data_IF_891336304112
#
_entry.id   IF_891336304112
#
_cell.length_a   1.000
_cell.length_b   1.000
_cell.length_c   1.000
_cell.angle_alpha   90.00
_cell.angle_beta   90.00
_cell.angle_gamma   90.00
#
_symmetry.space_group_name_H-M   'P 1'
#
loop_
_entity.id
_entity.type
_entity.pdbx_description
1 polymer ?
#
# COMPACT_ATOMS: atom_id res chain seq x y z
N UNK A 1 -39.28 14.09 4.85
CA UNK A 1 -38.42 12.90 4.22
C UNK A 1 -37.60 12.95 2.63
N UNK A 2 -36.51 13.57 3.07
CA UNK A 2 -35.41 13.79 2.12
C UNK A 2 -35.23 12.21 1.67
N UNK A 3 -35.45 12.64 0.37
CA UNK A 3 -34.86 11.43 -0.82
C UNK A 3 -33.63 11.24 -0.87
N UNK A 4 -33.08 9.42 0.01
CA UNK A 4 -31.71 9.35 -0.06
C UNK A 4 -31.51 9.37 -1.56
N UNK A 5 -30.44 10.57 -1.86
CA UNK A 5 -29.53 10.26 -2.98
C UNK A 5 -28.86 8.90 -3.29
N UNK A 6 -29.52 7.88 -3.70
CA UNK A 6 -28.64 6.91 -4.12
C UNK A 6 -27.04 7.63 -5.00
N UNK A 7 -26.18 7.45 -4.56
CA UNK A 7 -25.15 7.93 -5.29
C UNK A 7 -24.68 6.53 -6.17
N UNK A 8 -24.89 6.60 -7.72
CA UNK A 8 -24.83 5.91 -8.61
C UNK A 8 -23.32 5.49 -8.37
N UNK A 9 -22.78 5.21 -7.75
CA UNK A 9 -21.70 4.71 -7.45
C UNK A 9 -21.21 3.16 -7.81
N UNK A 10 -21.00 3.06 -9.09
CA UNK A 10 -21.00 1.82 -10.00
C UNK A 10 -19.96 1.17 -9.46
N UNK A 11 -19.98 -0.47 -8.69
CA UNK A 11 -18.80 -0.72 -8.63
C UNK A 11 -17.50 -1.48 -9.34
N UNK A 12 -16.66 -1.29 -8.80
CA UNK A 12 -15.26 -1.69 -9.80
C UNK A 12 -15.65 -2.88 -10.52
N UNK A 13 -15.53 -3.10 -11.73
CA UNK A 13 -15.79 -4.67 -12.24
C UNK A 13 -14.70 -5.53 -11.46
N UNK A 14 -13.25 -5.03 -10.90
CA UNK A 14 -12.13 -6.06 -10.86
C UNK A 14 -11.66 -5.15 -9.47
N UNK A 15 -11.51 -5.55 -8.34
CA UNK A 15 -10.98 -5.48 -6.89
C UNK A 15 -10.47 -6.79 -6.52
N UNK A 16 -9.00 -6.35 -6.06
CA UNK A 16 -8.68 -7.44 -5.29
C UNK A 16 -9.14 -7.46 -4.02
N UNK A 17 -9.56 -8.60 -3.08
CA UNK A 17 -9.57 -8.27 -2.02
C UNK A 17 -8.48 -8.16 -0.91
N UNK A 18 -8.75 -7.06 0.33
CA UNK A 18 -7.26 -6.55 1.28
C UNK A 18 -7.10 -8.01 2.10
N UNK A 19 -5.51 -8.11 1.98
CA UNK A 19 -4.94 -9.10 2.91
C UNK A 19 -5.17 -8.79 4.22
N UNK A 20 -5.47 -9.68 5.34
CA UNK A 20 -5.78 -9.33 6.78
C UNK A 20 -4.58 -7.94 7.25
N UNK A 21 -3.26 -8.29 7.46
CA UNK A 21 -2.28 -7.71 7.76
C UNK A 21 -1.91 -6.55 6.55
N UNK A 22 -2.70 -6.63 5.53
CA UNK A 22 -2.17 -5.40 4.36
C UNK A 22 -1.89 -4.14 4.36
N UNK A 23 -1.09 -2.94 4.54
CA UNK A 23 -1.76 -2.10 4.82
C UNK A 23 -2.40 -1.20 3.42
N UNK A 24 -3.52 -0.12 3.76
CA UNK A 24 -4.20 0.60 2.95
C UNK A 24 -3.62 1.06 2.23
N UNK A 25 -2.76 1.76 2.15
CA UNK A 25 -2.20 1.78 0.75
C UNK A 25 -1.56 0.92 -0.49
N UNK A 26 -1.31 -0.39 0.28
CA UNK A 26 -0.52 -1.57 -0.57
C UNK A 26 -1.81 -1.90 -1.16
N UNK A 27 -2.63 -2.12 -0.20
CA UNK A 27 -4.13 -2.70 -1.23
C UNK A 27 -4.31 -1.64 -2.27
N UNK A 28 -4.94 -0.28 -2.26
CA UNK A 28 -5.15 -0.02 -2.90
C UNK A 28 -4.28 0.56 -4.06
N UNK A 29 -2.64 0.74 -4.12
CA UNK A 29 -1.49 0.48 -5.17
C UNK A 29 -2.34 -1.20 -6.29
N UNK A 30 -2.38 -2.02 -5.43
CA UNK A 30 -3.02 -3.04 -5.92
C UNK A 30 -4.34 -3.20 -6.72
N UNK A 31 -5.08 -2.45 -6.59
CA UNK A 31 -6.49 -1.99 -6.95
C UNK A 31 -6.04 -1.27 -8.28
N UNK A 32 -4.87 -0.30 -7.58
CA UNK A 32 -4.75 1.11 -9.07
C UNK A 32 -3.52 0.30 -9.93
N UNK A 33 -2.97 -1.13 -9.78
CA UNK A 33 -2.67 -1.95 -10.46
C UNK A 33 -3.32 -2.88 -11.54
N UNK A 34 -4.66 -3.17 -11.16
CA UNK A 34 -5.73 -3.57 -12.14
C UNK A 34 -6.25 -2.82 -13.12
N UNK A 35 -6.01 -1.86 -12.70
CA UNK A 35 -6.62 -0.51 -13.68
C UNK A 35 -5.63 0.18 -14.84
N UNK A 36 -4.55 -0.11 -14.31
CA UNK A 36 -2.95 0.54 -14.95
C UNK A 36 -3.08 2.49 -14.50
N UNK A 37 -3.54 3.09 -13.59
CA UNK A 37 -3.40 4.11 -12.90
C UNK A 37 -3.01 4.29 -11.58
N UNK A 38 -2.29 5.82 -11.67
CA UNK A 38 -1.82 6.10 -10.27
C UNK A 38 -2.75 5.79 -9.29
N UNK A 39 -2.47 5.49 -8.16
CA UNK A 39 -3.06 5.64 -6.84
C UNK A 39 -3.98 7.09 -6.92
N UNK A 40 -2.85 8.28 -6.98
CA UNK A 40 -3.48 9.41 -7.12
C UNK A 40 -4.61 9.29 -8.30
N UNK A 41 -4.93 9.12 -9.43
CA UNK A 41 -5.54 8.91 -10.65
C UNK A 41 -6.69 8.07 -10.09
N UNK A 42 -6.92 6.90 -9.26
CA UNK A 42 -7.40 5.92 -9.07
C UNK A 42 -8.32 7.09 -7.91
N UNK A 43 -7.56 7.21 -7.08
CA UNK A 43 -8.45 8.41 -5.77
C UNK A 43 -9.53 9.39 -6.26
N UNK A 44 -9.11 10.02 -7.00
CA UNK A 44 -9.69 11.09 -7.78
C UNK A 44 -10.52 10.35 -8.43
N UNK A 45 -10.63 9.54 -9.24
CA UNK A 45 -11.63 8.90 -10.30
C UNK A 45 -12.89 8.41 -8.66
N UNK A 46 -12.36 8.16 -7.60
CA UNK A 46 -13.43 7.10 -6.72
C UNK A 46 -13.43 7.71 -5.28
N UNK A 47 -12.76 8.48 -4.91
CA UNK A 47 -13.07 9.47 -3.61
C UNK A 47 -13.63 10.68 -4.22
N UNK A 48 -15.06 11.05 -3.55
CA UNK A 48 -15.44 11.94 -4.17
C UNK A 48 -14.75 13.60 -2.70
N UNK A 49 -13.41 13.35 -2.39
CA UNK A 49 -12.83 14.21 -1.82
C UNK A 49 -11.50 14.18 -2.10
N UNK A 50 -10.64 15.51 -2.16
CA UNK A 50 -9.12 15.72 -2.26
C UNK A 50 -8.19 14.36 -1.73
N UNK A 51 -7.08 14.16 -2.46
CA UNK A 51 -6.06 13.26 -2.02
C UNK A 51 -5.75 13.60 -0.54
N UNK A 52 -5.82 12.71 0.21
CA UNK A 52 -4.87 13.52 1.62
C UNK A 52 -3.50 13.28 1.26
N UNK A 53 -2.80 14.31 2.00
CA UNK A 53 -1.67 14.66 1.71
C UNK A 53 -0.65 13.46 2.19
N UNK A 54 -0.15 13.19 1.16
CA UNK A 54 1.04 12.40 0.87
C UNK A 54 2.13 12.36 1.82
N UNK A 55 2.85 11.46 2.79
CA UNK A 55 4.62 11.67 3.20
C UNK A 55 5.44 11.61 1.80
N UNK A 56 6.54 11.93 2.57
CA UNK A 56 7.92 11.53 1.68
C UNK A 56 7.66 10.34 0.86
N UNK A 57 7.13 9.13 1.81
CA UNK A 57 7.22 7.58 1.26
C UNK A 57 6.19 7.21 0.58
N UNK A 58 5.19 8.35 -0.06
CA UNK A 58 4.05 8.45 -0.77
C UNK A 58 2.93 7.77 -0.22
N UNK A 59 2.49 6.98 -1.21
CA UNK A 59 0.68 6.03 -1.20
C UNK A 59 1.07 4.75 -0.16
N UNK A 60 2.06 4.35 -0.05
CA UNK A 60 2.29 3.00 1.03
C UNK A 60 2.08 3.82 2.78
N UNK A 61 2.55 4.13 3.00
CA UNK A 61 1.94 4.45 4.16
C UNK A 61 1.23 5.57 4.22
N UNK A 62 -0.09 5.29 3.33
CA UNK A 62 -1.24 6.35 3.11
C UNK A 62 -1.47 6.46 4.29
N UNK A 63 -2.47 8.06 5.05
CA UNK A 63 -2.86 8.28 6.33
C UNK A 63 -4.38 7.97 6.51
N UNK A 64 -4.98 7.22 8.00
CA UNK A 64 -6.56 7.01 8.05
C UNK A 64 -7.27 7.99 6.95
N UNK A 65 -8.07 7.44 6.45
CA UNK A 65 -8.90 7.69 5.37
C UNK A 65 -10.10 8.41 5.73
N UNK A 66 -11.06 9.54 5.59
CA UNK A 66 -12.39 9.65 6.50
C UNK A 66 -13.33 8.72 5.93
N UNK A 67 -14.17 8.64 6.95
CA UNK A 67 -15.21 7.37 6.70
C UNK A 67 -16.22 8.07 5.99
N UNK A 68 -16.32 8.77 4.89
CA UNK A 68 -16.96 8.95 3.57
C UNK A 68 -15.85 7.94 2.47
N UNK A 69 -14.89 8.57 2.26
CA UNK A 69 -13.75 7.64 1.55
C UNK A 69 -13.98 6.53 1.71
N UNK A 70 -13.62 5.48 3.21
CA UNK A 70 -13.93 4.53 3.85
C UNK A 70 -15.54 3.68 2.94
N UNK A 71 -16.52 4.39 2.92
CA UNK A 71 -17.86 4.37 2.71
C UNK A 71 -17.52 3.98 1.53
N UNK A 72 -16.87 5.31 0.15
CA UNK A 72 -17.14 4.93 -1.42
C UNK A 72 -15.79 3.87 -1.16
N UNK A 73 -15.10 3.78 -1.01
CA UNK A 73 -14.33 2.42 -1.24
C UNK A 73 -14.67 1.22 -1.02
N UNK A 74 -15.35 1.01 -0.13
CA UNK A 74 -16.30 -0.29 0.87
C UNK A 74 -17.19 -0.18 -0.39
N UNK A 75 -18.40 0.68 -0.97
CA UNK A 75 -19.40 0.20 -1.88
C UNK A 75 -18.51 -0.41 -3.46
N UNK A 76 -17.77 0.60 -3.66
CA UNK A 76 -16.68 0.26 -4.77
C UNK A 76 -15.83 -1.07 -5.11
N UNK A 77 -15.74 -1.56 -3.96
CA UNK A 77 -14.71 -2.47 -3.96
C UNK A 77 -15.68 -3.95 -3.38
N UNK A 78 -17.05 -3.46 -2.84
CA UNK A 78 -18.01 -4.30 -2.22
C UNK A 78 -17.18 -5.21 -1.30
N UNK A 79 -16.60 -4.69 -0.10
CA UNK A 79 -15.95 -5.01 1.24
C UNK A 79 -17.14 -4.80 2.08
N UNK A 80 -16.90 -5.24 3.27
CA UNK A 80 -16.94 -4.85 4.54
C UNK A 80 -16.60 -3.47 4.86
N UNK A 81 -16.82 -2.18 5.44
CA UNK A 81 -15.98 -1.28 6.12
C UNK A 81 -15.01 -1.51 7.21
N UNK A 82 -15.16 -2.56 7.92
CA UNK A 82 -14.26 -2.81 9.26
C UNK A 82 -13.20 -3.40 8.31
N UNK A 83 -13.25 -4.35 7.41
CA UNK A 83 -12.22 -4.81 6.41
C UNK A 83 -11.39 -3.74 6.07
N UNK A 84 -11.72 -3.16 5.57
CA UNK A 84 -10.68 -1.57 5.12
C UNK A 84 -10.23 -0.59 6.14
N UNK A 85 -10.90 -0.34 7.65
CA UNK A 85 -10.91 0.02 8.66
C UNK A 85 -9.51 -0.72 9.25
N UNK A 86 -9.61 -1.63 9.40
CA UNK A 86 -8.35 -2.70 9.86
C UNK A 86 -6.90 -2.79 8.95
N UNK A 87 -7.05 -2.46 7.85
CA UNK A 87 -5.59 -1.90 7.08
C UNK A 87 -5.28 -0.59 6.84
N UNK A 88 -5.99 0.12 7.97
CA UNK A 88 -5.41 1.64 8.33
C UNK A 88 -4.31 1.80 8.27
N UNK A 89 -3.12 2.07 8.26
CA UNK A 89 -1.99 2.70 8.71
C UNK A 89 -2.43 3.77 9.75
N UNK A 90 -2.25 3.07 10.79
CA UNK A 90 -2.73 4.12 12.34
C UNK A 90 -1.96 5.74 11.86
N UNK A 91 -2.42 6.73 12.68
CA UNK A 91 -1.84 8.06 12.37
C UNK A 91 -0.70 8.20 13.12
N UNK A 92 0.08 7.48 14.37
CA UNK A 92 1.06 7.37 15.00
C UNK A 92 2.33 6.67 14.60
N UNK A 93 1.62 6.08 13.46
CA UNK A 93 2.83 5.76 12.31
C UNK A 93 3.32 6.41 11.40
N UNK A 94 2.59 8.19 10.83
CA UNK A 94 2.68 8.62 10.02
C UNK A 94 4.34 9.08 10.30
N UNK A 95 5.39 8.98 10.17
CA UNK A 95 6.82 9.71 9.70
C UNK A 95 6.71 10.30 8.62
N UNK A 96 7.94 10.86 8.39
CA UNK A 96 8.78 11.32 7.33
C UNK A 96 9.82 10.38 7.37
N UNK A 97 9.45 8.93 6.47
CA UNK A 97 10.17 8.26 6.24
C UNK A 97 11.09 8.48 5.22
N UNK A 98 12.24 8.31 5.12
CA UNK A 98 13.45 8.18 4.10
C UNK A 98 13.33 7.58 3.31
N UNK A 99 13.66 5.98 4.14
CA UNK A 99 13.29 4.69 3.72
C UNK A 99 11.90 4.45 4.43
N UNK A 100 11.27 3.12 3.33
CA UNK A 100 10.42 2.24 4.11
C UNK A 100 10.72 1.06 4.36
N UNK A 101 10.66 0.46 5.78
CA UNK A 101 10.89 -1.25 5.98
C UNK A 101 9.82 -1.62 5.40
N UNK A 102 10.69 -3.07 4.51
CA UNK A 102 9.62 -4.51 4.55
C UNK A 102 10.73 -5.92 4.72
N UNK A 103 9.90 -6.53 4.71
CA UNK A 103 10.78 -8.43 4.43
C UNK A 103 10.57 -8.81 2.56
N UNK A 104 11.79 -8.52 2.41
CA UNK A 104 11.47 -9.38 0.82
C UNK A 104 10.96 -10.28 0.46
N UNK A 105 11.48 -11.47 1.74
CA UNK A 105 10.90 -12.66 1.28
C UNK A 105 9.39 -12.77 1.60
N UNK A 106 9.14 -12.24 2.66
CA UNK A 106 7.21 -11.97 2.67
C UNK A 106 6.12 -11.05 1.44
N UNK A 107 7.18 -10.07 0.74
CA UNK A 107 7.16 -8.84 -0.18
C UNK A 107 6.45 -10.38 -1.52
N UNK A 108 7.35 -11.16 -1.94
CA UNK A 108 7.49 -11.57 -3.05
C UNK A 108 6.94 -13.10 -2.79
N UNK A 109 6.95 -13.68 -1.71
CA UNK A 109 6.51 -15.03 -1.08
C UNK A 109 5.22 -14.71 0.38
N UNK A 110 4.51 -14.06 -0.57
CA UNK A 110 3.27 -13.92 0.34
C UNK A 110 2.32 -15.24 0.83
N UNK A 111 2.44 -15.75 2.31
CA UNK A 111 1.92 -16.86 2.64
C UNK A 111 0.34 -16.83 2.26
N UNK A 112 -0.65 -15.75 2.06
CA UNK A 112 -1.98 -15.84 2.03
C UNK A 112 -1.87 -16.30 0.93
N UNK A 113 -1.19 -15.78 -0.54
CA UNK A 113 -1.59 -15.92 -1.69
C UNK A 113 -0.16 -15.70 -2.32
N UNK A 114 0.76 -17.34 -2.52
CA UNK A 114 2.17 -16.81 -3.03
C UNK A 114 1.70 -16.32 -4.23
N UNK A 115 0.92 -15.97 -5.07
CA UNK A 115 1.38 -15.26 -6.24
C UNK A 115 1.18 -13.68 -6.59
N UNK A 116 0.65 -12.89 -5.36
CA UNK A 116 0.16 -12.00 -5.10
C UNK A 116 1.28 -11.19 -4.40
N UNK A 117 1.69 -10.07 -4.41
CA UNK A 117 2.68 -9.75 -3.89
C UNK A 117 1.80 -8.16 -2.40
N UNK A 118 2.33 -8.63 -1.09
CA UNK A 118 1.32 -7.60 -0.51
C UNK A 118 2.37 -6.67 0.20
N UNK A 119 1.83 -5.55 0.87
CA UNK A 119 2.67 -4.74 1.92
C UNK A 119 2.27 -5.00 2.93
N UNK A 120 3.03 -5.48 4.38
CA UNK A 120 2.39 -6.44 5.58
C UNK A 120 2.36 -4.13 6.21
N UNK A 121 1.29 -4.20 6.93
CA UNK A 121 0.80 -2.74 8.02
C UNK A 121 1.41 -2.99 8.97
N UNK A 122 2.18 -4.17 9.49
CA UNK A 122 3.04 -4.16 10.49
C UNK A 122 4.55 -3.81 10.41
N UNK A 123 4.82 -3.43 9.01
CA UNK A 123 6.10 -2.77 8.76
C UNK A 123 6.25 -1.69 9.14
N UNK A 124 4.46 -0.74 8.71
CA UNK A 124 5.27 0.52 9.05
C UNK A 124 4.46 0.88 10.39
N UNK A 125 5.21 -0.27 11.11
CA UNK A 125 4.98 0.01 12.65
C UNK A 125 6.69 0.39 13.09
N UNK A 126 6.58 1.86 13.49
CA UNK A 126 8.05 2.49 13.49
C UNK A 126 8.90 1.80 15.17
N UNK A 127 8.18 1.26 15.78
CA UNK A 127 8.96 -0.38 16.46
C UNK A 127 9.41 -1.89 16.10
N UNK A 128 8.83 -1.43 14.79
CA UNK A 128 9.09 -2.84 13.87
C UNK A 128 10.48 -3.23 13.47
N UNK A 129 11.33 -3.67 14.29
CA UNK A 129 12.91 -3.82 13.69
C UNK A 129 12.88 -5.15 12.86
N UNK A 130 12.01 -6.24 13.30
CA UNK A 130 12.41 -7.45 12.50
C UNK A 130 11.11 -8.11 11.86
N UNK A 131 11.10 -9.15 10.86
CA UNK A 131 9.78 -9.61 10.28
C UNK A 131 9.37 -10.40 11.17
N UNK A 132 8.31 -10.66 11.39
CA UNK A 132 7.43 -11.88 12.66
C UNK A 132 7.20 -13.18 12.32
N UNK A 133 7.81 -12.88 10.58
CA UNK A 133 7.98 -14.23 10.03
C UNK A 133 8.82 -15.10 9.95
N UNK A 134 9.97 -14.50 9.75
CA UNK A 134 11.49 -14.69 9.82
C UNK A 134 12.21 -14.33 9.80
N UNK A 135 12.32 -13.54 11.50
CA UNK A 135 12.63 -13.17 12.97
C UNK A 135 14.17 -12.32 12.12
N UNK A 136 14.28 -11.75 10.85
CA UNK A 136 15.45 -11.24 10.22
C UNK A 136 15.27 -9.28 10.57
N UNK A 137 15.75 -8.87 10.35
CA UNK A 137 15.75 -7.24 10.88
C UNK A 137 15.37 -7.07 9.00
N UNK A 138 14.07 -6.06 9.48
CA UNK A 138 13.70 -4.98 7.89
C UNK A 138 14.61 -5.04 6.98
N UNK A 139 14.57 -4.91 5.72
CA UNK A 139 15.11 -4.18 5.06
C UNK A 139 14.42 -3.03 4.62
N UNK A 140 14.97 -2.18 4.21
CA UNK A 140 14.33 -0.79 3.75
C UNK A 140 14.83 -0.70 2.01
N UNK A 141 13.68 0.12 1.50
CA UNK A 141 13.79 0.86 0.36
C UNK A 141 13.47 2.25 -0.04
N UNK A 142 14.17 3.23 -0.38
CA UNK A 142 13.97 4.51 -0.59
C UNK A 142 12.23 4.83 -0.96
N UNK A 143 12.17 5.86 -0.07
CA UNK A 143 10.88 6.71 0.20
C UNK A 143 10.25 6.37 -1.20
N UNK A 144 11.44 7.62 -2.10
CA UNK A 144 11.12 7.70 -3.49
C UNK A 144 10.79 6.49 -4.90
N UNK A 145 10.65 5.39 -4.15
CA UNK A 145 10.52 4.02 -4.74
C UNK A 145 8.87 4.76 -5.10
N UNK A 146 8.03 4.78 -4.00
CA UNK A 146 6.74 5.08 -3.72
C UNK A 146 6.04 5.91 -4.32
N UNK A 147 7.03 7.24 -4.27
CA UNK A 147 6.84 8.49 -4.86
C UNK A 147 6.80 8.48 -6.04
N UNK A 148 7.57 8.03 -6.62
CA UNK A 148 7.59 7.70 -8.19
C UNK A 148 7.20 6.75 -8.81
N UNK A 149 6.26 5.57 -8.61
CA UNK A 149 5.57 4.91 -8.92
C UNK A 149 4.07 4.80 -8.62
N UNK A 150 3.33 5.06 -9.80
CA UNK A 150 2.07 5.37 -9.47
C UNK A 150 1.36 4.30 -9.05
N UNK A 151 1.58 3.03 -8.67
CA UNK A 151 0.70 1.66 -8.05
C UNK A 151 1.72 0.40 -8.08
N UNK A 152 1.42 -0.89 -7.61
CA UNK A 152 2.12 -1.83 -6.76
C UNK A 152 2.82 -2.12 -7.81
N UNK A 153 2.93 -2.55 -8.90
CA UNK A 153 3.12 -3.42 -10.01
C UNK A 153 4.42 -2.65 -10.13
N UNK A 154 4.41 -1.26 -10.19
CA UNK A 154 5.44 -0.33 -10.66
C UNK A 154 6.70 -0.39 -9.84
N UNK A 155 6.28 -0.03 -8.19
CA UNK A 155 6.78 -0.03 -7.14
C UNK A 155 7.71 -1.71 -7.34
N UNK A 156 6.85 -2.30 -7.10
CA UNK A 156 7.75 -3.87 -7.10
C UNK A 156 8.75 -4.14 -8.11
N UNK A 157 8.34 -3.57 -9.21
CA UNK A 157 9.98 -3.02 -10.61
C UNK A 157 10.82 -2.46 -10.21
N UNK A 158 10.47 -1.62 -9.22
CA UNK A 158 11.60 -0.76 -8.83
C UNK A 158 12.73 -1.03 -7.43
N UNK A 159 11.63 -1.73 -6.80
CA UNK A 159 12.07 -2.34 -5.41
C UNK A 159 12.96 -3.74 -5.93
N UNK A 160 12.65 -4.47 -7.16
CA UNK A 160 13.96 -5.26 -7.48
C UNK A 160 15.18 -4.60 -8.28
N UNK A 161 15.09 -3.92 -8.90
CA UNK A 161 15.77 -2.98 -9.31
C UNK A 161 16.99 -2.29 -8.18
N UNK A 162 16.28 -2.21 -7.18
CA UNK A 162 17.04 -1.01 -6.15
C UNK A 162 18.05 -2.32 -5.28
N UNK A 163 17.15 -3.74 -5.62
CA UNK A 163 17.91 -4.70 -4.54
C UNK A 163 18.95 -5.27 -5.51
N UNK A 164 18.54 -5.32 -6.65
CA UNK A 164 19.67 -5.96 -7.53
C UNK A 164 21.20 -5.02 -7.28
N UNK A 165 21.04 -3.58 -7.66
CA UNK A 165 22.11 -2.71 -7.21
C UNK A 165 22.36 -2.69 -6.16
N UNK A 166 21.94 -2.84 -5.28
CA UNK A 166 22.92 -2.84 -3.47
C UNK A 166 23.59 -4.26 -3.97
N UNK A 167 22.90 -5.57 -4.04
CA UNK A 167 23.65 -6.43 -3.90
C UNK A 167 25.29 -6.68 -4.72
N UNK A 168 25.23 -5.76 -6.01
CA UNK A 168 26.06 -5.36 -6.58
C UNK A 168 27.08 -4.59 -6.29
N UNK A 169 26.90 -3.35 -5.30
CA UNK A 169 27.63 -2.16 -4.76
C UNK A 169 28.13 -3.25 -3.53
N UNK A 170 27.58 -4.55 -2.67
CA UNK A 170 27.81 -4.83 -1.77
C UNK A 170 28.95 -5.81 -1.74
N UNK A 171 28.55 -6.14 -3.25
CA UNK A 171 29.57 -7.17 -3.87
C UNK A 171 31.26 -6.39 -4.04
N UNK A 172 30.88 -5.52 -4.85
CA UNK A 172 32.02 -4.59 -5.06
C UNK A 172 32.75 -4.46 -4.10
N UNK A 173 32.63 -4.00 -3.14
CA UNK A 173 32.88 -3.18 -1.64
C UNK A 173 33.73 -4.61 -1.29
N UNK A 174 33.52 -5.80 -1.04
CA UNK A 174 34.04 -6.87 -0.88
C UNK A 174 35.17 -7.14 -1.27
N UNK A 175 35.41 -6.68 -3.02
CA UNK A 175 36.81 -7.25 -3.71
C UNK A 175 37.47 -5.82 -3.63
#
# INVERSE_FOLDING_TARGET
MSAESSSNVVPWPITPRPFYEEAFGGWLGRVATRYQASVAMLWQMSASEPLPSLGTAGWIPSPPISQSALQRFSTLARLDEDRLRHIQTPSAWLFNWRCVPYCFRCLVLNDADVSVPRWKREWLDPTAEFCSVHHTVLETVPASVFRLSGHFAAALRAIGRYREKRMFKDRRRLR
#
